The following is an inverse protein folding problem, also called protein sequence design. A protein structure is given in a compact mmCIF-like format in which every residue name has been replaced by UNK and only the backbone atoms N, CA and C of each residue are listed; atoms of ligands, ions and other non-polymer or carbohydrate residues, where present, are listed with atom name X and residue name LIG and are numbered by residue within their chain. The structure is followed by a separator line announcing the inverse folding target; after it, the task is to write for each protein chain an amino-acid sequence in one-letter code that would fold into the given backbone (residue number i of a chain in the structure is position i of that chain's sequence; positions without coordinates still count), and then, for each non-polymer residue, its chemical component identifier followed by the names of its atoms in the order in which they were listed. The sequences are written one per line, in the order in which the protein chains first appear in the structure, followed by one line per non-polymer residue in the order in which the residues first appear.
data_IF_437394138619
#
_entry.id   IF_437394138619
#
_cell.length_a   1.000
_cell.length_b   1.000
_cell.length_c   1.000
_cell.angle_alpha   90.00
_cell.angle_beta   90.00
_cell.angle_gamma   90.00
#
_symmetry.space_group_name_H-M   'P 1'
#
loop_
_entity.id
_entity.type
_entity.pdbx_description
1 polymer ?
#
# COMPACT_ATOMS: atom_id res chain seq x y z
N UNK A 1 -28.26 42.67 -18.25
CA UNK A 1 -28.69 41.59 -19.23
C UNK A 1 -28.48 40.10 -18.38
N UNK A 2 -30.07 39.51 -17.54
CA UNK A 2 -29.85 38.22 -17.09
C UNK A 2 -30.14 37.13 -17.68
N UNK A 3 -29.27 36.07 -17.15
CA UNK A 3 -29.26 35.02 -18.43
C UNK A 3 -30.29 34.52 -18.04
N UNK A 4 -31.53 33.47 -18.43
CA UNK A 4 -32.14 32.64 -17.97
C UNK A 4 -31.65 30.92 -18.17
N UNK A 5 -31.30 30.46 -17.18
CA UNK A 5 -30.56 28.57 -17.57
C UNK A 5 -32.63 28.20 -17.41
N UNK A 6 -33.08 27.69 -18.40
CA UNK A 6 -33.93 26.84 -18.58
C UNK A 6 -33.10 25.47 -17.93
N UNK A 7 -33.62 24.89 -17.10
CA UNK A 7 -33.25 23.29 -16.81
C UNK A 7 -34.18 22.47 -17.27
N UNK A 8 -34.01 21.63 -18.17
CA UNK A 8 -34.62 20.57 -18.59
C UNK A 8 -34.75 19.46 -17.05
N UNK A 9 -35.67 19.06 -16.50
CA UNK A 9 -35.27 18.19 -15.55
C UNK A 9 -36.05 16.90 -16.23
N UNK A 10 -35.17 16.03 -16.30
CA UNK A 10 -35.93 14.65 -16.77
C UNK A 10 -36.01 13.42 -15.19
N UNK A 11 -37.68 13.09 -15.43
CA UNK A 11 -37.76 11.99 -14.47
C UNK A 11 -37.37 11.19 -14.69
N UNK A 12 -36.70 10.50 -13.70
CA UNK A 12 -36.17 9.14 -13.80
C UNK A 12 -36.97 8.17 -12.97
N UNK A 13 -37.92 6.91 -13.55
CA UNK A 13 -38.59 6.14 -12.55
C UNK A 13 -37.87 4.70 -12.27
N UNK A 14 -37.78 4.33 -11.40
CA UNK A 14 -37.11 3.07 -11.25
C UNK A 14 -37.92 2.21 -10.06
N UNK A 15 -37.88 1.19 -10.60
CA UNK A 15 -38.60 -0.11 -10.00
C UNK A 15 -38.67 -0.18 -8.55
N UNK A 16 -39.74 -0.89 -7.98
CA UNK A 16 -39.61 -0.96 -6.57
C UNK A 16 -38.37 -1.96 -6.08
N UNK A 17 -37.91 -2.76 -6.96
CA UNK A 17 -36.77 -3.96 -6.55
C UNK A 17 -35.44 -2.96 -6.66
N UNK A 18 -35.59 -1.96 -7.60
CA UNK A 18 -33.86 -1.20 -7.83
C UNK A 18 -34.06 -0.30 -6.74
N UNK A 19 -35.87 -0.11 -6.67
CA UNK A 19 -35.62 0.92 -4.96
C UNK A 19 -34.98 0.30 -3.65
N UNK A 20 -35.92 -0.23 -3.41
CA UNK A 20 -35.09 -1.98 -2.41
C UNK A 20 -33.64 -2.24 -2.67
N UNK A 21 -33.04 -2.08 -3.35
CA UNK A 21 -31.32 -2.08 -3.54
C UNK A 21 -30.80 -0.64 -3.16
N UNK A 22 -31.28 0.42 -3.35
CA UNK A 22 -30.95 1.73 -2.88
C UNK A 22 -30.88 1.84 -1.69
N UNK A 23 -32.24 1.11 -1.04
CA UNK A 23 -32.05 1.24 1.03
C UNK A 23 -31.09 0.48 1.26
N UNK A 24 -30.86 -0.39 0.89
CA UNK A 24 -29.50 -1.57 1.45
C UNK A 24 -28.33 -0.56 1.65
N UNK A 25 -28.01 0.54 0.70
CA UNK A 25 -26.72 1.53 0.62
C UNK A 25 -27.10 2.53 1.31
N UNK A 26 -28.38 2.50 2.30
CA UNK A 26 -28.41 3.57 3.81
C UNK A 26 -27.64 3.36 4.55
N UNK A 27 -26.98 4.16 5.73
CA UNK A 27 -26.18 4.42 6.52
C UNK A 27 -27.17 5.06 7.95
N UNK A 28 -27.82 4.20 8.70
CA UNK A 28 -28.44 4.67 9.73
C UNK A 28 -29.66 5.82 9.72
N UNK A 29 -29.91 7.05 9.38
CA UNK A 29 -31.04 7.91 9.23
C UNK A 29 -30.85 8.53 7.54
N UNK A 30 -30.07 8.03 6.84
CA UNK A 30 -29.82 8.71 5.82
C UNK A 30 -31.02 9.38 4.75
N UNK A 31 -31.18 11.03 4.20
CA UNK A 31 -32.26 10.31 3.24
C UNK A 31 -32.28 9.57 1.88
N UNK A 32 -32.74 9.22 1.04
CA UNK A 32 -32.79 9.00 -0.12
C UNK A 32 -31.65 9.90 -1.55
N UNK A 33 -31.64 11.02 -0.61
CA UNK A 33 -31.05 12.08 -1.46
C UNK A 33 -29.09 11.66 -0.95
N UNK A 34 -29.13 11.80 -0.15
CA UNK A 34 -27.88 11.61 0.65
C UNK A 34 -27.30 10.11 0.23
N UNK A 35 -28.12 8.83 0.23
CA UNK A 35 -27.86 8.12 -0.59
C UNK A 35 -27.40 8.14 -2.14
N UNK A 36 -28.03 8.56 -2.71
CA UNK A 36 -27.79 9.00 -4.07
C UNK A 36 -26.54 9.58 -4.68
N UNK A 37 -26.24 10.82 -3.72
CA UNK A 37 -25.46 11.37 -3.75
C UNK A 37 -24.02 10.82 -3.98
N UNK A 38 -24.17 9.77 -2.57
CA UNK A 38 -22.77 9.02 -1.73
C UNK A 38 -22.40 8.42 -2.99
N UNK A 39 -23.62 7.67 -3.55
CA UNK A 39 -23.27 7.06 -4.62
C UNK A 39 -22.97 7.19 -5.98
N UNK A 40 -23.36 8.55 -6.30
CA UNK A 40 -22.90 9.14 -7.24
C UNK A 40 -21.23 10.00 -7.33
N UNK A 41 -21.00 10.29 -6.11
CA UNK A 41 -19.50 10.70 -5.58
C UNK A 41 -18.79 9.62 -5.61
N UNK A 42 -19.12 8.00 -4.84
CA UNK A 42 -18.47 6.74 -5.52
C UNK A 42 -18.22 6.33 -7.04
N UNK A 43 -19.05 6.65 -8.12
CA UNK A 43 -18.71 6.59 -9.10
C UNK A 43 -18.03 7.58 -10.23
N UNK A 44 -18.28 9.00 -9.85
CA UNK A 44 -17.31 9.88 -10.17
C UNK A 44 -15.85 10.02 -9.59
N UNK A 45 -15.50 9.48 -8.61
CA UNK A 45 -14.37 9.31 -7.77
C UNK A 45 -13.61 8.09 -8.66
N UNK A 46 -14.27 7.23 -9.03
CA UNK A 46 -13.60 6.20 -10.44
C UNK A 46 -12.78 6.81 -10.90
N UNK A 47 -11.47 6.15 -11.07
CA UNK A 47 -10.08 6.79 -12.14
C UNK A 47 -10.71 6.35 -13.71
N UNK A 48 -10.79 7.34 -14.36
CA UNK A 48 -11.38 7.07 -15.51
C UNK A 48 -10.22 6.57 -16.50
N UNK A 49 -8.85 6.57 -16.43
CA UNK A 49 -8.10 5.81 -17.06
C UNK A 49 -7.17 5.14 -16.06
N UNK A 50 -6.76 3.88 -17.42
CA UNK A 50 -5.52 3.02 -16.54
C UNK A 50 -4.36 3.96 -15.27
N UNK A 51 -4.23 2.89 -14.51
CA UNK A 51 -3.07 3.19 -13.50
C UNK A 51 -1.52 3.79 -14.23
N UNK A 52 -0.87 4.53 -14.07
CA UNK A 52 0.54 4.82 -14.13
C UNK A 52 1.15 3.66 -13.44
N UNK A 53 2.06 3.51 -14.17
CA UNK A 53 2.60 1.61 -14.05
C UNK A 53 4.35 2.90 -13.62
N UNK A 54 5.07 2.88 -12.88
CA UNK A 54 6.36 3.83 -12.62
C UNK A 54 7.41 2.69 -11.76
N UNK A 55 8.26 2.36 -12.10
CA UNK A 55 9.30 1.11 -11.93
C UNK A 55 10.64 1.84 -11.34
N UNK A 56 11.33 1.36 -10.54
CA UNK A 56 12.11 1.96 -10.08
C UNK A 56 13.37 0.76 -10.22
N UNK A 57 14.31 0.51 -11.26
CA UNK A 57 14.60 1.36 -12.12
C UNK A 57 13.71 1.93 -13.04
N UNK A 58 13.73 3.05 -14.13
CA UNK A 58 12.78 3.16 -14.98
C UNK A 58 12.69 2.66 -16.02
N UNK A 59 13.77 1.71 -16.26
CA UNK A 59 14.21 1.09 -17.48
C UNK A 59 13.58 -0.77 -17.46
N UNK A 60 12.41 -0.82 -17.73
CA UNK A 60 11.69 -1.82 -17.48
C UNK A 60 12.41 -3.36 -17.72
N UNK A 61 13.36 -3.24 -18.85
CA UNK A 61 14.41 -4.64 -18.66
C UNK A 61 15.20 -4.50 -17.66
N UNK A 62 15.84 -3.71 -17.08
CA UNK A 62 16.54 -3.60 -16.54
C UNK A 62 15.92 -3.84 -14.77
N UNK A 63 14.76 -3.41 -14.72
CA UNK A 63 14.13 -3.86 -13.65
C UNK A 63 13.71 -4.95 -13.72
N UNK A 64 13.27 -5.52 -14.54
CA UNK A 64 12.75 -6.91 -14.50
C UNK A 64 13.73 -7.91 -14.72
N UNK A 65 15.48 -7.63 -14.95
CA UNK A 65 16.56 -8.55 -14.78
C UNK A 65 16.77 -8.60 -13.38
N UNK A 66 16.36 -7.10 -12.57
CA UNK A 66 16.57 -7.43 -11.04
C UNK A 66 15.37 -7.55 -10.01
N UNK A 67 14.22 -8.03 -10.54
CA UNK A 67 13.00 -8.81 -9.73
C UNK A 67 13.67 -10.02 -9.98
N UNK A 68 13.70 -10.26 -11.11
CA UNK A 68 14.24 -12.15 -11.44
C UNK A 68 15.56 -12.40 -10.50
N UNK A 69 16.43 -11.67 -10.19
CA UNK A 69 17.81 -11.52 -9.33
C UNK A 69 17.34 -11.48 -7.73
N UNK A 70 16.71 -10.65 -7.16
CA UNK A 70 16.02 -10.23 -6.11
C UNK A 70 14.99 -11.10 -5.92
N UNK A 71 14.00 -11.15 -6.56
CA UNK A 71 12.89 -12.24 -6.76
C UNK A 71 11.84 -11.31 -5.72
N UNK A 72 11.99 -9.94 -5.52
CA UNK A 72 11.32 -9.42 -4.41
C UNK A 72 11.00 -8.16 -4.81
N UNK A 73 9.82 -7.16 -4.29
CA UNK A 73 9.84 -6.12 -5.13
C UNK A 73 8.36 -5.26 -3.87
N UNK A 74 8.59 -3.75 -3.70
CA UNK A 74 7.73 -3.30 -2.79
C UNK A 74 6.74 -2.77 -4.00
N UNK A 75 5.46 -2.60 -3.83
CA UNK A 75 4.94 -2.18 -4.74
C UNK A 75 3.47 -0.99 -3.61
N UNK A 76 4.01 0.29 -4.06
CA UNK A 76 3.00 1.31 -4.02
C UNK A 76 1.99 1.61 -4.54
N UNK A 77 0.49 1.60 -4.09
CA UNK A 77 -0.65 1.59 -4.85
C UNK A 77 -0.98 3.26 -4.17
N UNK A 78 -1.40 4.48 -5.48
CA UNK A 78 -1.86 5.37 -4.96
C UNK A 78 -3.39 5.25 -5.35
N UNK A 79 -4.29 5.96 -4.51
CA UNK A 79 -5.26 5.64 -4.29
C UNK A 79 -6.36 7.40 -4.95
N UNK A 80 -7.40 7.51 -5.47
CA UNK A 80 -8.47 8.75 -5.92
C UNK A 80 -8.36 9.16 -4.57
N UNK A 81 -8.77 8.48 -3.60
CA UNK A 81 -8.33 8.97 -1.94
C UNK A 81 -7.64 9.91 -1.06
N UNK A 82 -6.17 9.83 -2.08
CA UNK A 82 -5.22 10.47 -1.63
C UNK A 82 -4.59 9.48 -0.41
N UNK A 83 -5.35 8.16 -0.40
CA UNK A 83 -4.75 6.96 0.20
C UNK A 83 -3.40 5.97 -0.67
N UNK A 84 -2.91 5.53 0.19
CA UNK A 84 -1.97 4.85 -0.54
C UNK A 84 -1.42 3.51 0.21
N UNK A 85 -1.89 2.23 -0.65
CA UNK A 85 -1.48 0.74 0.19
C UNK A 85 -0.01 0.34 -0.19
N UNK A 86 0.75 -0.06 0.16
CA UNK A 86 1.84 -0.49 0.45
C UNK A 86 1.98 -1.85 0.94
N UNK A 87 2.46 -3.16 -0.13
CA UNK A 87 2.70 -4.29 0.28
C UNK A 87 4.09 -4.73 -0.60
N UNK A 88 4.58 -5.58 -0.56
CA UNK A 88 6.06 -6.73 -0.74
C UNK A 88 5.38 -7.81 -1.60
N UNK A 89 5.52 -7.47 -2.94
CA UNK A 89 5.75 -8.82 -4.19
C UNK A 89 6.79 -9.83 -3.95
N UNK A 90 6.65 -10.82 -3.15
CA UNK A 90 7.40 -12.10 -3.74
C UNK A 90 7.42 -12.72 -5.98
N UNK A 91 8.08 -12.33 -6.21
CA UNK A 91 8.02 -12.50 -7.67
C UNK A 91 8.99 -13.68 -7.96
N UNK A 92 8.41 -15.03 -7.26
CA UNK A 92 9.28 -15.95 -7.22
C UNK A 92 8.60 -16.96 -8.48
N UNK A 93 7.53 -16.74 -9.49
CA UNK A 93 7.38 -17.27 -10.63
C UNK A 93 7.58 -16.21 -12.05
N UNK A 94 8.66 -15.10 -11.67
CA UNK A 94 8.96 -13.66 -12.86
C UNK A 94 10.00 -14.86 -13.54
N UNK A 95 10.08 -15.07 -14.45
CA UNK A 95 11.19 -15.85 -15.13
C UNK A 95 11.69 -15.13 -16.77
N UNK A 96 12.56 -14.80 -17.74
CA UNK A 96 12.79 -14.25 -18.53
C UNK A 96 11.69 -13.96 -19.26
N UNK A 97 10.97 -14.87 -19.56
CA UNK A 97 9.92 -15.25 -20.31
C UNK A 97 8.26 -14.55 -20.02
N UNK A 98 8.41 -13.71 -18.90
CA UNK A 98 7.30 -13.45 -17.97
C UNK A 98 7.09 -11.82 -18.58
N UNK A 99 5.68 -11.55 -19.09
CA UNK A 99 5.56 -10.21 -18.55
C UNK A 99 5.42 -9.44 -17.56
N UNK A 100 5.88 -8.80 -16.66
CA UNK A 100 6.26 -7.88 -15.47
C UNK A 100 4.32 -7.10 -15.47
N UNK A 101 4.25 -5.85 -16.12
CA UNK A 101 2.92 -5.66 -16.20
C UNK A 101 1.92 -6.44 -16.47
N UNK A 102 2.07 -7.74 -16.85
CA UNK A 102 0.90 -8.20 -17.01
C UNK A 102 0.55 -9.07 -16.00
N UNK A 103 1.38 -9.38 -15.00
CA UNK A 103 1.61 -9.97 -13.54
C UNK A 103 0.96 -9.22 -12.62
N UNK A 104 1.33 -7.78 -12.80
CA UNK A 104 0.43 -6.55 -11.86
C UNK A 104 -0.69 -6.73 -12.24
N UNK A 105 -1.11 -6.48 -13.71
CA UNK A 105 -2.26 -6.15 -13.75
C UNK A 105 -3.58 -7.67 -13.60
N UNK A 106 -2.57 -8.77 -13.16
CA UNK A 106 -3.32 -9.93 -13.22
C UNK A 106 -3.38 -10.05 -11.33
N UNK A 107 -2.39 -9.53 -10.83
CA UNK A 107 -2.15 -9.46 -9.32
C UNK A 107 -3.05 -8.62 -8.62
N UNK A 108 -1.74 -7.17 -8.05
CA UNK A 108 -2.28 -6.24 -7.51
C UNK A 108 -3.09 -5.34 -7.53
N UNK A 109 -2.82 -4.90 -9.15
CA UNK A 109 -3.82 -4.21 -9.89
C UNK A 109 -4.75 -4.36 -10.57
N UNK A 110 -5.58 -5.82 -10.03
CA UNK A 110 -6.71 -6.57 -10.14
C UNK A 110 -7.80 -5.85 -10.09
N UNK A 111 -8.94 -5.39 -10.75
CA UNK A 111 -10.05 -4.85 -10.12
C UNK A 111 -9.79 -2.74 -9.92
N UNK A 112 -8.68 -2.29 -10.53
CA UNK A 112 -8.09 -1.11 -10.32
C UNK A 112 -8.76 -0.59 -9.86
N UNK A 113 -10.14 -0.11 -11.03
CA UNK A 113 -11.14 0.50 -11.00
C UNK A 113 -11.86 0.79 -9.57
N UNK A 114 -12.43 -0.21 -9.47
CA UNK A 114 -13.37 -0.52 -8.83
C UNK A 114 -12.40 0.09 -6.98
N UNK A 115 -10.83 -0.10 -7.07
CA UNK A 115 -10.02 -0.19 -6.22
C UNK A 115 -10.14 1.20 -5.85
N UNK A 116 -10.38 1.92 -7.08
CA UNK A 116 -9.98 3.68 -6.98
C UNK A 116 -8.28 3.42 -7.14
N UNK A 117 -7.43 2.94 -7.96
CA UNK A 117 -6.05 2.89 -7.87
C UNK A 117 -6.05 3.50 -8.84
N UNK A 118 -5.18 5.09 -8.92
CA UNK A 118 -4.87 6.44 -9.75
C UNK A 118 -3.20 5.73 -10.11
N UNK A 119 -2.06 5.24 -9.49
CA UNK A 119 -1.24 5.18 -10.03
C UNK A 119 -0.51 3.89 -9.39
N UNK A 120 0.92 3.60 -9.35
CA UNK A 120 1.79 2.73 -8.41
C UNK A 120 2.86 3.25 -8.96
N UNK A 121 3.73 2.25 -7.98
CA UNK A 121 5.57 2.40 -7.71
C UNK A 121 5.72 1.17 -7.72
N UNK A 122 6.47 0.82 -8.18
CA UNK A 122 7.44 -0.74 -8.09
C UNK A 122 8.97 -0.71 -7.65
N UNK A 123 9.16 -0.89 -6.73
CA UNK A 123 10.52 -0.84 -6.28
C UNK A 123 11.72 -1.74 -6.19
N UNK A 124 12.23 -2.55 -6.23
CA UNK A 124 12.85 -3.12 -6.20
C UNK A 124 13.90 -3.11 -4.79
N UNK A 125 13.31 -4.34 -4.08
CA UNK A 125 14.10 -4.31 -2.76
C UNK A 125 15.23 -4.91 -2.48
N UNK A 126 15.81 -3.99 -1.88
CA UNK A 126 17.65 -4.72 -1.61
C UNK A 126 17.65 -5.84 -0.79
N UNK A 127 19.24 -6.65 -1.09
CA UNK A 127 19.38 -7.50 -0.39
C UNK A 127 20.48 -7.02 0.66
N UNK A 128 19.93 -7.94 1.96
CA UNK A 128 20.61 -7.38 2.74
C UNK A 128 22.58 -7.53 2.54
N UNK A 129 23.36 -5.90 2.79
CA UNK A 129 24.37 -6.25 2.72
C UNK A 129 25.10 -6.73 3.91
N UNK A 130 26.50 -7.25 3.49
CA UNK A 130 26.99 -8.41 4.63
C UNK A 130 28.25 -7.90 4.82
N UNK A 131 29.09 -7.30 6.74
CA UNK A 131 29.91 -6.69 6.54
C UNK A 131 31.25 -7.74 6.30
N UNK A 132 32.37 -7.81 6.89
CA UNK A 132 33.62 -8.13 6.69
C UNK A 132 34.22 -9.73 7.27
N UNK A 133 32.93 -10.11 8.30
CA UNK A 133 32.55 -11.13 8.80
C UNK A 133 31.06 -11.90 9.30
N UNK A 134 30.59 -11.33 7.67
CA UNK A 134 29.82 -12.09 7.29
C UNK A 134 27.98 -12.00 7.65
N UNK A 135 28.15 -10.47 8.80
CA UNK A 135 27.06 -10.46 9.79
C UNK A 135 25.90 -9.72 8.46
N UNK A 136 25.03 -9.69 8.38
CA UNK A 136 24.25 -9.02 7.67
C UNK A 136 23.75 -7.80 7.90
N UNK A 137 23.40 -6.62 7.77
CA UNK A 137 22.82 -5.83 8.10
C UNK A 137 21.36 -5.67 8.59
N UNK A 138 20.46 -4.53 8.61
CA UNK A 138 19.39 -4.54 9.28
C UNK A 138 18.04 -4.90 8.04
N UNK A 139 18.75 -4.77 6.62
CA UNK A 139 17.86 -4.90 5.57
C UNK A 139 16.57 -5.33 5.81
N UNK A 140 16.69 -6.79 6.11
CA UNK A 140 15.59 -7.55 6.25
C UNK A 140 14.48 -7.30 7.52
N UNK A 141 14.60 -6.85 8.45
CA UNK A 141 14.22 -6.17 9.50
C UNK A 141 13.32 -5.11 9.06
N UNK A 142 14.04 -4.21 8.24
CA UNK A 142 13.95 -2.99 7.88
C UNK A 142 12.15 -3.12 6.97
N UNK A 143 12.44 -4.44 6.04
CA UNK A 143 11.29 -5.00 5.13
C UNK A 143 10.07 -5.04 6.34
N UNK A 144 9.86 -5.64 7.21
CA UNK A 144 9.44 -6.42 7.87
C UNK A 144 8.48 -5.03 8.63
N UNK A 145 9.41 -3.85 9.34
CA UNK A 145 9.14 -2.91 9.65
C UNK A 145 7.85 -2.35 8.53
N UNK A 146 8.95 -2.13 7.28
CA UNK A 146 8.02 -1.17 6.44
C UNK A 146 6.47 -1.85 5.94
N UNK A 147 6.57 -3.34 6.37
CA UNK A 147 5.16 -3.75 6.20
C UNK A 147 4.30 -3.91 7.40
N UNK A 148 4.43 -3.68 8.54
CA UNK A 148 3.96 -3.35 10.09
C UNK A 148 3.41 -2.08 10.15
N UNK A 149 4.10 -0.93 9.66
CA UNK A 149 3.75 0.11 9.90
C UNK A 149 3.07 0.60 8.53
N UNK A 150 3.04 0.07 7.29
CA UNK A 150 2.57 0.12 6.55
C UNK A 150 3.00 1.50 5.54
N UNK A 151 4.56 1.85 5.34
CA UNK A 151 5.62 2.62 5.23
C UNK A 151 6.08 1.73 4.10
N UNK A 152 6.86 2.66 2.98
CA UNK A 152 8.18 2.41 2.41
C UNK A 152 9.25 2.26 2.86
N UNK A 153 9.81 1.08 2.39
CA UNK A 153 11.31 0.66 2.97
C UNK A 153 12.35 1.65 2.94
N UNK A 154 12.07 2.90 1.86
CA UNK A 154 12.84 3.99 1.84
C UNK A 154 12.48 4.88 3.22
N UNK A 155 10.85 5.06 3.47
CA UNK A 155 10.90 5.57 4.41
C UNK A 155 11.41 4.88 6.45
N UNK A 156 10.93 3.52 6.16
CA UNK A 156 12.08 2.70 7.11
C UNK A 156 13.52 2.96 7.10
N UNK A 157 14.06 3.01 6.22
CA UNK A 157 15.57 3.99 6.26
C UNK A 157 15.55 5.36 7.37
N UNK A 158 14.43 5.96 7.44
CA UNK A 158 14.34 7.04 8.09
C UNK A 158 14.09 6.61 9.92
N UNK A 159 14.35 5.55 10.15
CA UNK A 159 13.68 5.01 11.38
C UNK A 159 15.14 4.55 12.13
N UNK A 160 15.03 4.85 13.65
CA UNK A 160 16.13 4.92 13.92
C UNK A 160 15.32 3.68 15.59
N UNK A 161 16.06 2.81 15.87
CA UNK A 161 15.51 1.71 17.01
C UNK A 161 16.55 0.80 17.53
N UNK A 162 15.81 0.66 18.78
CA UNK A 162 16.67 -0.11 19.63
C UNK A 162 16.06 -1.04 19.59
N UNK A 163 17.07 -3.08 20.04
CA UNK A 163 16.79 -4.15 19.83
C UNK A 163 16.84 -4.93 20.53
N UNK A 164 15.42 -5.51 21.38
CA UNK A 164 15.64 -6.64 22.28
C UNK A 164 15.01 -7.71 22.27
N UNK A 165 15.03 -8.70 22.65
CA UNK A 165 14.86 -9.70 22.33
C UNK A 165 13.83 -10.67 23.43
N UNK A 166 12.93 -10.88 23.59
CA UNK A 166 12.01 -12.17 24.64
C UNK A 166 12.85 -13.50 24.02
N UNK A 167 13.54 -13.99 24.59
CA UNK A 167 14.01 -15.42 24.42
C UNK A 167 13.98 -16.46 25.88
N UNK A 168 13.97 -17.27 26.09
CA UNK A 168 14.21 -18.63 27.21
C UNK A 168 15.75 -18.73 27.36
N UNK A 169 15.62 -19.10 28.60
CA UNK A 169 16.79 -19.55 29.32
C UNK A 169 18.07 -20.38 28.78
N UNK A 170 17.45 -20.83 27.52
CA UNK A 170 18.61 -21.56 26.26
C UNK A 170 18.32 -20.60 25.13
N UNK A 171 18.26 -19.64 24.93
CA UNK A 171 18.56 -18.47 24.38
C UNK A 171 18.05 -19.02 22.53
N UNK A 172 16.62 -19.59 22.93
CA UNK A 172 15.48 -19.35 21.96
C UNK A 172 14.68 -18.04 22.20
N UNK A 173 15.14 -17.55 20.84
CA UNK A 173 14.80 -16.16 20.69
C UNK A 173 12.88 -16.35 20.02
N UNK A 174 12.11 -15.95 20.77
CA UNK A 174 10.65 -15.95 20.63
C UNK A 174 9.80 -14.77 19.75
N UNK A 175 10.45 -13.53 20.19
CA UNK A 175 9.96 -12.35 19.90
C UNK A 175 11.30 -11.13 20.07
N UNK A 176 11.02 -10.43 18.58
CA UNK A 176 12.14 -9.08 18.98
C UNK A 176 11.06 -7.92 19.37
N UNK A 177 11.59 -7.63 20.16
CA UNK A 177 10.84 -6.00 20.46
C UNK A 177 11.79 -4.73 19.69
N UNK A 178 11.25 -4.19 19.00
CA UNK A 178 11.87 -2.87 18.38
C UNK A 178 11.22 -1.38 19.07
N UNK A 179 12.42 -0.91 19.63
CA UNK A 179 11.63 0.38 20.56
C UNK A 179 12.26 1.47 19.23
N UNK A 180 11.61 2.41 19.05
CA UNK A 180 12.04 3.46 18.23
C UNK A 180 12.47 4.93 19.26
N UNK A 181 13.77 5.18 18.79
CA UNK A 181 14.57 5.97 19.52
C UNK A 181 13.43 7.39 18.52
N UNK A 182 12.58 8.04 19.59
CA UNK A 182 11.57 8.73 18.73
C UNK A 182 12.62 10.51 18.18
N UNK A 183 13.22 10.94 18.93
CA UNK A 183 13.73 11.68 18.45
C UNK A 183 15.30 11.40 17.43
N UNK A 184 15.52 10.60 16.95
CA UNK A 184 16.50 10.23 16.27
C UNK A 184 15.91 10.04 14.84
N UNK A 185 14.80 9.80 14.60
CA UNK A 185 13.80 9.27 13.40
C UNK A 185 13.40 10.20 12.52
N UNK A 186 13.39 10.15 11.38
CA UNK A 186 13.19 11.05 10.52
C UNK A 186 11.60 12.03 10.97
N UNK A 187 11.04 13.17 11.05
CA UNK A 187 10.14 13.46 11.06
C UNK A 187 8.35 13.23 9.60
N UNK A 188 9.03 13.00 8.69
CA UNK A 188 8.29 12.78 7.89
C UNK A 188 8.28 11.30 7.86
N UNK A 189 8.80 10.39 7.99
CA UNK A 189 9.22 8.89 8.16
C UNK A 189 8.05 8.54 8.96
N UNK A 190 8.52 9.58 10.92
CA UNK A 190 7.32 8.99 11.79
C UNK A 190 6.06 9.49 12.00
N UNK A 191 5.67 10.63 11.09
CA UNK A 191 4.16 10.72 10.81
C UNK A 191 3.90 9.67 9.99
N UNK A 192 3.85 9.73 9.08
CA UNK A 192 3.60 8.44 8.14
C UNK A 192 3.77 7.14 8.73
N UNK A 193 4.52 6.48 9.69
CA UNK A 193 4.46 5.56 10.50
C UNK A 193 3.62 5.40 11.67
N UNK A 194 3.03 6.75 11.74
CA UNK A 194 2.00 6.78 12.63
C UNK A 194 2.63 6.94 14.57
N UNK A 195 4.03 6.74 14.70
CA UNK A 195 4.68 6.72 15.82
C UNK A 195 4.17 8.36 16.49
N UNK A 196 4.09 7.91 17.57
CA UNK A 196 3.62 8.91 18.90
C UNK A 196 4.59 8.82 20.02
N UNK A 197 6.17 9.06 20.57
CA UNK A 197 6.95 8.96 21.27
C UNK A 197 7.70 7.81 21.26
N UNK A 198 8.27 7.21 21.87
CA UNK A 198 8.88 5.75 22.15
C UNK A 198 8.26 4.46 22.04
N UNK A 199 7.10 4.71 20.72
CA UNK A 199 6.40 3.52 20.39
C UNK A 199 7.61 2.24 19.90
N UNK A 200 6.92 0.98 20.35
CA UNK A 200 7.38 -0.09 20.39
C UNK A 200 6.32 -1.07 19.49
N UNK A 201 7.52 -1.68 18.30
CA UNK A 201 6.43 -3.33 17.77
C UNK A 201 7.15 -4.69 18.24
N UNK A 202 6.00 -5.35 18.13
CA UNK A 202 6.77 -6.79 18.43
C UNK A 202 6.61 -7.28 17.05
N UNK A 203 7.95 -8.53 16.64
CA UNK A 203 8.08 -9.28 15.65
C UNK A 203 8.67 -10.71 15.98
N UNK A 204 7.72 -11.56 15.50
CA UNK A 204 7.75 -13.02 16.04
C UNK A 204 8.43 -13.50 15.16
N UNK A 205 9.50 -14.47 15.84
CA UNK A 205 10.28 -15.49 15.33
C UNK A 205 10.04 -15.91 13.80
N UNK A 206 8.73 -16.44 13.31
CA UNK A 206 8.25 -16.77 12.80
C UNK A 206 7.71 -15.56 11.52
N UNK A 207 8.32 -14.25 11.70
CA UNK A 207 8.27 -13.45 10.17
C UNK A 207 9.47 -13.02 9.64
N UNK A 208 10.66 -13.89 10.39
CA UNK A 208 11.50 -13.78 9.66
C UNK A 208 11.87 -15.08 8.32
#
# INVERSE_FOLDING_TARGET
MRLRFIVKTMQIEISNEIYQRLEQHAIGFDSPEAVIKRLLDKVDAQPTKKPVIDFSPSDEAEFKSQLINRREAEVIIYKTDGTREISHWKANKITKTSNVRGNLWSGPLRGWKEKGIESVEVNILPFPEYDRDGIPDDTELRKIIAEKLSITFEEAQGLYFDIDTNESEDGVVYESIIRFVYDSCDEEAREKAGLEGDDEIYIDSSDW
#
